data_IF_692722408839
#
_entry.id   IF_692722408839
#
_cell.length_a   1.000
_cell.length_b   1.000
_cell.length_c   1.000
_cell.angle_alpha   90.00
_cell.angle_beta   90.00
_cell.angle_gamma   90.00
#
_symmetry.space_group_name_H-M   'P 1'
#
loop_
_entity.id
_entity.type
_entity.pdbx_description
1 polymer ?
#
# COMPACT_ATOMS: atom_id res chain seq x y z
N UNK A 1 -26.18 13.52 -22.47
CA UNK A 1 -27.56 14.03 -22.09
C UNK A 1 -27.39 15.45 -21.80
N UNK A 2 -26.56 15.99 -20.65
CA UNK A 2 -26.87 17.38 -20.22
C UNK A 2 -26.56 18.45 -21.10
N UNK A 3 -25.34 18.49 -22.00
CA UNK A 3 -24.85 19.14 -22.83
C UNK A 3 -25.76 19.40 -24.24
N UNK A 4 -26.90 18.45 -24.12
CA UNK A 4 -27.85 18.26 -25.34
C UNK A 4 -29.13 20.22 -24.87
N UNK A 5 -29.21 19.73 -23.46
CA UNK A 5 -30.28 20.53 -22.89
C UNK A 5 -29.86 21.77 -22.91
N UNK A 6 -28.61 22.47 -22.60
CA UNK A 6 -28.06 23.65 -22.46
C UNK A 6 -27.33 23.94 -23.72
N UNK A 7 -27.51 23.44 -25.00
CA UNK A 7 -27.44 24.00 -26.11
C UNK A 7 -28.82 24.72 -26.47
N UNK A 8 -30.04 24.38 -26.03
CA UNK A 8 -31.28 25.24 -26.86
C UNK A 8 -31.24 26.41 -26.13
N UNK A 9 -30.50 26.94 -25.35
CA UNK A 9 -29.64 28.20 -24.53
C UNK A 9 -28.58 28.76 -25.35
N UNK A 10 -27.75 28.21 -25.65
CA UNK A 10 -26.07 28.45 -25.95
C UNK A 10 -25.83 27.38 -26.79
N UNK A 11 -26.38 28.29 -27.94
CA UNK A 11 -25.68 26.89 -29.31
C UNK A 11 -24.23 27.24 -30.36
N UNK A 12 -23.55 27.91 -29.31
CA UNK A 12 -21.85 27.64 -29.69
C UNK A 12 -21.52 26.54 -28.79
N UNK A 13 -22.32 25.92 -27.72
CA UNK A 13 -21.64 24.85 -26.83
C UNK A 13 -21.08 23.94 -28.11
N UNK A 14 -20.31 23.27 -27.81
CA UNK A 14 -19.98 21.52 -28.42
C UNK A 14 -21.11 20.56 -27.93
N UNK A 15 -20.81 19.55 -28.92
CA UNK A 15 -21.97 18.77 -28.36
C UNK A 15 -21.53 17.62 -27.25
N UNK A 16 -20.07 17.16 -27.23
CA UNK A 16 -19.57 16.29 -26.35
C UNK A 16 -18.93 17.08 -25.17
N UNK A 17 -18.97 16.64 -24.03
CA UNK A 17 -18.30 17.24 -23.01
C UNK A 17 -16.82 17.48 -23.50
N UNK A 18 -16.23 16.48 -23.67
CA UNK A 18 -14.94 16.11 -24.14
C UNK A 18 -14.38 17.76 -24.82
N UNK A 19 -15.27 18.27 -25.68
CA UNK A 19 -14.54 19.42 -26.65
C UNK A 19 -14.69 20.53 -25.78
N UNK A 20 -15.44 20.85 -24.65
CA UNK A 20 -15.36 21.70 -23.65
C UNK A 20 -14.59 21.56 -22.13
N UNK A 21 -13.80 20.34 -22.18
CA UNK A 21 -12.88 20.15 -21.24
C UNK A 21 -11.54 20.23 -22.00
N UNK A 22 -11.39 20.22 -23.54
CA UNK A 22 -10.32 20.39 -24.21
C UNK A 22 -9.54 18.94 -24.35
N UNK A 23 -10.11 17.95 -23.78
CA UNK A 23 -9.73 16.64 -23.71
C UNK A 23 -8.74 15.93 -24.30
N UNK A 24 -7.36 15.96 -24.33
CA UNK A 24 -6.62 15.16 -25.11
C UNK A 24 -7.46 14.11 -26.01
N UNK A 25 -7.21 13.54 -27.14
CA UNK A 25 -7.73 12.68 -28.11
C UNK A 25 -6.99 11.94 -28.66
N UNK A 26 -5.55 11.73 -28.16
CA UNK A 26 -4.49 10.84 -28.07
C UNK A 26 -3.85 10.80 -26.98
N UNK A 27 -3.56 9.53 -26.75
CA UNK A 27 -3.01 8.66 -25.39
C UNK A 27 -2.15 7.73 -26.23
N UNK A 28 -0.20 8.05 -25.43
CA UNK A 28 0.55 6.21 -26.44
C UNK A 28 -0.29 5.40 -25.75
N UNK A 29 -0.86 4.64 -26.35
CA UNK A 29 -1.32 3.28 -26.79
C UNK A 29 -0.47 1.98 -26.47
N UNK A 30 -0.28 1.57 -25.94
CA UNK A 30 0.34 0.01 -26.16
C UNK A 30 -0.63 -1.03 -26.42
N UNK A 31 -0.50 -1.73 -27.20
CA UNK A 31 -1.18 -2.80 -28.01
C UNK A 31 -0.84 -4.12 -27.62
N UNK A 32 -1.65 -5.09 -26.71
CA UNK A 32 -1.02 -5.96 -26.30
C UNK A 32 -2.04 -7.13 -26.49
N UNK A 33 -1.81 -7.93 -27.23
CA UNK A 33 -2.59 -8.96 -27.87
C UNK A 33 -3.52 -8.13 -28.55
N UNK A 34 -4.90 -8.61 -28.46
CA UNK A 34 -5.86 -7.62 -29.11
C UNK A 34 -6.75 -6.46 -28.39
N UNK A 35 -5.81 -6.60 -26.66
CA UNK A 35 -6.40 -5.30 -26.27
C UNK A 35 -5.24 -3.98 -26.39
N UNK A 36 -5.77 -2.83 -26.42
CA UNK A 36 -5.45 -1.51 -25.83
C UNK A 36 -5.04 -1.39 -24.49
N UNK A 37 -3.91 -1.04 -24.27
CA UNK A 37 -3.31 -0.57 -22.79
C UNK A 37 -2.94 1.15 -23.07
N UNK A 38 -3.20 1.53 -22.01
CA UNK A 38 -2.46 2.80 -21.86
C UNK A 38 -2.21 3.25 -20.50
N UNK A 39 -1.22 3.26 -20.25
CA UNK A 39 -0.89 3.97 -18.33
C UNK A 39 -0.36 5.67 -18.47
N UNK A 40 -1.56 6.15 -17.79
CA UNK A 40 -1.85 7.49 -17.66
C UNK A 40 -0.81 8.08 -16.76
N UNK A 41 -0.08 7.62 -15.66
CA UNK A 41 0.80 8.15 -14.95
C UNK A 41 2.25 8.36 -15.73
N UNK A 42 2.63 7.45 -16.76
CA UNK A 42 3.74 7.33 -16.90
C UNK A 42 4.91 7.35 -15.95
N UNK A 43 4.60 7.09 -15.30
CA UNK A 43 5.64 6.64 -13.49
C UNK A 43 6.16 5.13 -13.78
N UNK A 44 7.44 5.08 -13.03
CA UNK A 44 8.21 3.64 -12.35
C UNK A 44 7.40 3.21 -11.56
N UNK A 45 7.12 1.67 -11.78
CA UNK A 45 6.14 1.21 -10.52
C UNK A 45 7.06 1.05 -9.68
N UNK A 46 6.21 0.31 -9.05
CA UNK A 46 6.64 0.29 -7.07
C UNK A 46 7.89 -0.11 -6.71
N UNK A 47 8.28 -1.08 -7.32
CA UNK A 47 9.70 -1.96 -7.35
C UNK A 47 10.54 -1.22 -7.56
N UNK A 48 10.86 -0.29 -8.45
CA UNK A 48 11.75 0.20 -8.78
C UNK A 48 12.47 1.87 -7.63
N UNK A 49 13.88 2.21 -7.97
CA UNK A 49 14.45 2.81 -6.91
C UNK A 49 13.41 4.39 -6.94
N UNK A 50 13.13 5.12 -7.97
CA UNK A 50 12.26 6.11 -7.87
C UNK A 50 10.54 5.46 -7.72
N UNK A 51 10.53 4.32 -6.92
CA UNK A 51 8.80 3.99 -7.15
C UNK A 51 7.47 4.32 -6.55
N UNK A 52 8.09 5.63 -5.64
CA UNK A 52 7.05 5.97 -4.63
C UNK A 52 6.32 7.14 -5.07
N UNK A 53 4.99 6.87 -5.21
CA UNK A 53 3.95 8.11 -5.57
C UNK A 53 3.75 9.34 -5.17
N UNK A 54 4.03 9.26 -3.67
CA UNK A 54 3.85 10.01 -3.31
C UNK A 54 5.10 10.90 -2.37
N UNK A 55 6.44 10.66 -2.37
CA UNK A 55 7.67 11.00 -2.30
C UNK A 55 8.49 11.05 -2.95
N UNK A 56 9.76 11.76 -3.46
CA UNK A 56 10.64 11.97 -3.80
C UNK A 56 12.00 10.83 -3.58
N UNK A 57 11.63 10.49 -2.82
CA UNK A 57 13.06 9.55 -1.70
C UNK A 57 13.14 7.96 -3.15
N UNK A 58 14.57 8.04 -2.97
CA UNK A 58 15.48 6.65 -3.66
C UNK A 58 14.78 5.61 -2.53
N UNK A 59 14.64 4.55 -2.94
CA UNK A 59 14.95 3.64 -2.26
C UNK A 59 16.59 2.62 -2.25
N UNK A 60 17.25 2.29 -0.98
CA UNK A 60 18.35 1.72 -1.17
C UNK A 60 18.06 0.38 -1.03
N UNK A 61 19.09 -0.46 -1.68
CA UNK A 61 19.22 -1.71 -1.44
C UNK A 61 20.19 -2.15 -0.02
N UNK A 62 18.98 -3.07 0.77
CA UNK A 62 19.53 -3.33 1.95
C UNK A 62 19.28 -5.03 2.13
N UNK A 63 19.91 -5.76 1.95
CA UNK A 63 19.76 -7.22 2.32
C UNK A 63 19.23 -7.74 1.18
N UNK A 64 19.83 -7.53 -0.19
CA UNK A 64 18.74 -7.91 -1.22
C UNK A 64 17.65 -7.54 -1.34
N UNK A 65 17.14 -6.63 -1.03
CA UNK A 65 15.56 -5.66 -1.03
C UNK A 65 15.83 -4.27 -0.98
N UNK A 66 14.81 -3.47 -1.79
CA UNK A 66 14.90 -2.07 -2.09
C UNK A 66 13.74 -1.50 -0.83
N UNK A 67 14.37 -1.06 0.10
CA UNK A 67 13.88 0.21 1.04
C UNK A 67 13.90 1.21 0.99
N UNK A 68 12.71 2.10 1.42
CA UNK A 68 12.68 3.34 1.78
C UNK A 68 13.40 3.62 3.25
N UNK A 69 14.56 4.38 3.31
CA UNK A 69 15.22 4.88 4.62
C UNK A 69 14.63 5.79 5.33
N UNK A 70 13.90 6.98 4.29
CA UNK A 70 13.63 7.69 5.82
C UNK A 70 12.05 7.98 5.96
N UNK A 71 11.38 7.60 7.07
CA UNK A 71 10.38 7.94 7.48
C UNK A 71 9.19 9.59 7.74
N UNK A 72 10.14 10.74 7.03
CA UNK A 72 9.79 11.59 6.79
C UNK A 72 10.53 12.34 5.37
N UNK A 73 10.40 11.55 4.32
CA UNK A 73 10.90 12.19 3.06
C UNK A 73 10.07 13.16 2.44
N UNK A 74 10.68 13.91 2.01
CA UNK A 74 10.09 15.18 0.90
C UNK A 74 8.70 14.49 0.21
N UNK A 75 7.62 15.58 0.28
CA UNK A 75 6.55 14.53 -0.68
C UNK A 75 6.90 14.99 -2.09
N UNK A 76 6.12 14.83 -3.01
CA UNK A 76 5.78 15.40 -4.41
C UNK A 76 4.65 16.49 -4.43
N UNK A 77 4.96 17.44 -4.94
CA UNK A 77 4.32 18.67 -5.45
C UNK A 77 3.46 18.49 -6.63
N UNK A 78 2.53 18.41 -7.00
CA UNK A 78 1.48 19.01 -8.53
C UNK A 78 3.10 19.57 -9.56
N UNK A 79 3.54 20.39 -9.21
CA UNK A 79 4.42 21.33 -10.00
C UNK A 79 5.75 20.46 -10.23
N UNK A 80 6.24 19.76 -9.16
CA UNK A 80 7.38 18.95 -9.31
C UNK A 80 7.25 17.92 -10.11
N UNK A 81 5.93 17.41 -9.80
CA UNK A 81 5.53 16.16 -11.15
C UNK A 81 4.95 16.62 -12.64
N UNK A 82 4.39 17.47 -12.57
CA UNK A 82 3.77 18.26 -14.34
C UNK A 82 5.45 18.13 -14.73
N UNK A 83 6.39 19.38 -14.10
CA UNK A 83 7.72 19.71 -14.68
C UNK A 83 8.64 18.43 -14.89
N UNK A 84 8.58 16.92 -14.35
CA UNK A 84 9.03 16.12 -14.54
C UNK A 84 10.21 16.47 -13.52
N UNK A 85 10.12 16.75 -12.23
CA UNK A 85 11.94 17.34 -12.00
C UNK A 85 12.97 16.30 -11.37
N UNK A 86 11.86 14.96 -11.14
CA UNK A 86 12.20 13.71 -11.01
C UNK A 86 12.51 12.54 -12.19
N UNK A 87 13.76 13.01 -13.37
CA UNK A 87 13.34 12.20 -14.29
C UNK A 87 13.45 10.87 -14.18
N UNK A 88 14.14 9.79 -13.33
CA UNK A 88 14.22 8.88 -12.77
C UNK A 88 13.05 8.15 -12.23
N UNK A 89 11.97 8.54 -11.96
CA UNK A 89 10.45 8.59 -11.66
C UNK A 89 9.97 8.74 -12.82
N UNK A 90 9.79 9.42 -13.72
CA UNK A 90 8.85 9.07 -15.40
C UNK A 90 9.51 8.28 -16.23
N UNK A 91 8.80 7.68 -16.84
CA UNK A 91 9.03 7.07 -18.49
C UNK A 91 8.62 7.57 -19.18
N UNK A 92 7.67 8.50 -19.44
CA UNK A 92 7.70 9.24 -20.70
C UNK A 92 6.70 10.36 -20.42
N UNK A 93 6.14 11.00 -21.18
CA UNK A 93 5.48 12.29 -21.41
C UNK A 93 4.14 12.32 -20.96
N UNK A 94 3.64 13.20 -19.77
CA UNK A 94 2.34 12.55 -18.86
C UNK A 94 1.26 13.31 -19.85
N UNK A 95 0.50 12.61 -20.30
CA UNK A 95 -1.08 12.70 -21.26
C UNK A 95 -2.07 14.42 -20.92
N UNK A 96 -1.86 14.44 -19.85
CA UNK A 96 -2.63 15.41 -18.76
C UNK A 96 -2.11 16.57 -18.07
N UNK A 97 -0.73 17.11 -18.04
CA UNK A 97 -0.51 18.19 -17.71
C UNK A 97 -0.92 19.14 -18.07
N UNK A 98 -2.16 19.52 -18.57
CA UNK A 98 -2.97 20.80 -19.20
C UNK A 98 -3.91 20.63 -18.14
N UNK A 99 -4.45 19.90 -17.99
CA UNK A 99 -5.89 20.05 -17.00
C UNK A 99 -5.41 20.16 -15.09
N UNK A 100 -6.24 21.34 -14.86
CA UNK A 100 -6.44 21.97 -13.42
C UNK A 100 -6.41 20.78 -12.35
N UNK A 101 -5.64 19.80 -12.64
CA UNK A 101 -6.13 18.37 -11.41
C UNK A 101 -4.67 18.28 -10.91
N UNK A 102 -5.07 18.17 -9.19
CA UNK A 102 -3.60 17.88 -8.72
C UNK A 102 -3.54 16.34 -8.78
N UNK A 103 -2.32 16.13 -9.71
CA UNK A 103 -1.84 14.53 -10.02
C UNK A 103 -1.07 13.63 -8.87
N UNK A 104 -1.05 14.44 -8.26
CA UNK A 104 0.12 13.70 -6.60
C UNK A 104 -1.55 12.61 -5.78
N UNK A 105 -2.77 13.36 -5.67
CA UNK A 105 -3.64 12.40 -4.74
C UNK A 105 -4.05 12.04 -5.81
N UNK A 106 -4.39 12.09 -6.87
CA UNK A 106 -5.18 11.67 -7.64
C UNK A 106 -5.54 9.90 -7.57
N UNK A 107 -4.02 9.44 -8.02
CA UNK A 107 -3.54 8.21 -8.15
C UNK A 107 -3.78 7.38 -6.40
N UNK A 108 -5.43 6.51 -6.27
CA UNK A 108 -5.47 6.32 -5.12
C UNK A 108 -4.70 4.82 -4.39
N UNK A 109 -3.51 4.90 -3.68
CA UNK A 109 -2.84 3.75 -3.00
C UNK A 109 -3.62 3.01 -2.84
N UNK A 110 -3.62 1.82 -3.39
CA UNK A 110 -4.69 0.76 -2.70
C UNK A 110 -4.14 -0.30 -1.54
N UNK A 111 -4.83 -0.05 -0.73
CA UNK A 111 -5.11 -0.79 0.73
C UNK A 111 -4.84 -2.33 0.54
N UNK A 112 -5.21 -2.97 -0.93
CA UNK A 112 -4.98 -4.60 -0.55
C UNK A 112 -3.47 -4.83 -1.00
N UNK A 113 -2.94 -3.94 -1.87
CA UNK A 113 -1.49 -4.45 -2.15
C UNK A 113 -0.66 -3.97 -0.93
N UNK A 114 -0.79 -3.17 -0.42
CA UNK A 114 0.04 -2.37 0.69
C UNK A 114 -0.41 -2.49 2.04
N UNK A 115 -1.40 -2.50 2.58
CA UNK A 115 -1.63 -3.29 4.04
C UNK A 115 -1.88 -4.60 3.60
N UNK A 116 -3.11 -5.45 3.57
CA UNK A 116 -3.06 -6.59 3.18
C UNK A 116 -2.18 -7.27 2.65
N UNK A 117 -1.59 -7.38 1.34
CA UNK A 117 -0.60 -8.39 0.92
C UNK A 117 0.76 -7.91 0.92
N UNK A 118 0.99 -6.44 1.24
CA UNK A 118 2.49 -5.76 1.66
C UNK A 118 2.70 -5.84 3.00
N UNK A 119 1.87 -5.21 4.01
CA UNK A 119 2.38 -5.18 5.37
C UNK A 119 1.97 -6.45 5.88
N UNK A 120 0.28 -6.71 6.37
CA UNK A 120 0.04 -7.74 7.00
C UNK A 120 0.63 -9.16 6.62
N UNK A 121 0.37 -9.60 5.97
CA UNK A 121 1.09 -11.18 4.75
C UNK A 121 3.04 -11.00 5.53
N UNK A 122 3.95 -9.56 5.03
CA UNK A 122 4.84 -10.00 5.68
C UNK A 122 5.18 -10.08 7.46
N UNK A 123 4.57 -9.27 8.09
CA UNK A 123 4.27 -9.64 9.02
C UNK A 123 4.17 -10.77 9.45
N UNK A 124 2.89 -11.16 9.38
CA UNK A 124 2.60 -12.57 9.69
C UNK A 124 3.28 -13.77 9.35
N UNK A 125 4.28 -13.72 8.45
CA UNK A 125 5.45 -14.43 7.78
C UNK A 125 6.83 -14.23 8.66
N UNK A 126 6.76 -13.18 8.97
CA UNK A 126 7.96 -13.20 9.78
C UNK A 126 7.74 -13.66 11.19
N UNK A 127 6.35 -13.42 11.88
CA UNK A 127 5.89 -13.84 13.30
C UNK A 127 5.45 -15.28 12.91
N UNK A 128 5.85 -15.90 12.07
CA UNK A 128 5.77 -17.03 12.04
C UNK A 128 6.88 -18.53 11.65
N UNK A 129 7.03 -17.67 10.35
CA UNK A 129 8.10 -18.48 9.88
C UNK A 129 9.93 -16.97 9.35
N UNK A 130 10.02 -16.66 10.16
CA UNK A 130 11.17 -15.48 10.17
C UNK A 130 12.23 -16.65 9.71
N UNK A 131 13.30 -16.37 8.92
CA UNK A 131 14.16 -16.96 8.48
C UNK A 131 15.70 -16.17 9.13
N UNK A 132 15.11 -15.19 9.68
CA UNK A 132 16.69 -14.21 9.97
C UNK A 132 16.63 -13.98 11.57
N UNK A 133 15.82 -13.86 12.46
CA UNK A 133 15.52 -13.76 13.85
C UNK A 133 14.56 -14.85 13.77
N UNK A 134 15.26 -15.88 15.31
CA UNK A 134 14.37 -16.37 15.77
C UNK A 134 13.36 -16.27 16.84
N UNK A 135 13.73 -14.93 17.51
CA UNK A 135 13.17 -14.21 18.18
C UNK A 135 11.95 -13.30 18.01
N UNK A 136 12.30 -12.96 16.83
CA UNK A 136 10.67 -12.16 16.03
C UNK A 136 9.62 -13.39 16.13
N UNK A 137 9.55 -14.25 16.00
CA UNK A 137 8.82 -15.86 15.92
C UNK A 137 7.71 -15.86 17.30
N UNK A 138 6.87 -15.99 17.14
CA UNK A 138 5.86 -16.20 18.09
C UNK A 138 6.29 -17.48 18.80
N UNK A 139 6.15 -17.19 19.96
CA UNK A 139 6.23 -18.84 20.80
C UNK A 139 5.39 -19.86 20.07
N UNK A 140 5.18 -21.37 20.23
CA UNK A 140 4.36 -22.93 20.31
C UNK A 140 3.29 -22.25 20.69
N UNK A 141 3.02 -21.86 21.96
CA UNK A 141 2.01 -21.65 22.19
C UNK A 141 1.34 -20.44 21.88
N UNK A 142 1.65 -19.41 21.83
CA UNK A 142 0.67 -18.22 21.38
C UNK A 142 0.60 -18.61 19.81
N UNK A 143 1.20 -19.29 18.98
CA UNK A 143 0.75 -19.65 17.94
C UNK A 143 -0.42 -20.63 17.45
N UNK A 144 -0.47 -21.44 18.89
CA UNK A 144 -1.31 -22.49 18.85
C UNK A 144 -2.63 -21.82 19.60
N UNK A 145 -2.52 -20.78 20.39
CA UNK A 145 -3.61 -19.68 21.09
C UNK A 145 -4.42 -19.00 19.65
N UNK A 146 -3.15 -18.12 19.22
CA UNK A 146 -3.84 -17.87 18.02
C UNK A 146 -4.32 -18.44 16.79
N UNK A 147 -3.95 -19.99 16.60
CA UNK A 147 -5.16 -21.06 15.73
C UNK A 147 -6.13 -21.29 16.42
N UNK A 148 -6.23 -21.17 17.42
CA UNK A 148 -7.86 -21.73 18.10
C UNK A 148 -8.77 -20.53 18.10
N UNK A 149 -8.20 -19.03 18.28
CA UNK A 149 -9.10 -17.84 18.21
C UNK A 149 -9.60 -18.00 17.04
N UNK A 150 -8.50 -17.55 15.37
CA UNK A 150 -8.91 -18.26 14.47
C UNK A 150 -9.87 -19.18 14.14
N UNK A 151 -9.77 -20.01 14.34
CA UNK A 151 -10.90 -20.80 14.29
C UNK A 151 -12.20 -21.11 14.44
N UNK A 152 -12.02 -20.11 15.78
CA UNK A 152 -13.29 -19.94 17.03
C UNK A 152 -14.29 -18.88 16.23
N UNK A 153 -13.11 -17.97 15.60
CA UNK A 153 -13.46 -16.72 14.84
C UNK A 153 -14.83 -17.18 13.27
N UNK A 154 -14.05 -18.09 12.81
CA UNK A 154 -14.62 -18.72 12.06
C UNK A 154 -16.19 -19.11 10.86
N UNK A 155 -16.48 -19.15 12.75
CA UNK A 155 -18.24 -20.01 13.46
C UNK A 155 -18.76 -18.55 13.16
N UNK A 156 -18.19 -17.22 13.65
CA UNK A 156 -18.78 -16.05 13.91
C UNK A 156 -18.93 -15.14 12.70
N UNK A 157 -18.37 -15.69 11.29
CA UNK A 157 -18.12 -14.61 9.86
C UNK A 157 -19.79 -15.17 9.60
N UNK A 158 -20.29 -13.86 9.29
CA UNK A 158 -21.68 -13.74 8.28
C UNK A 158 -21.31 -14.15 7.21
N UNK A 159 -22.29 -15.27 6.55
CA UNK A 159 -21.84 -15.17 4.81
C UNK A 159 -21.77 -14.28 4.02
N UNK A 160 -21.84 -12.86 4.21
CA UNK A 160 -21.75 -12.15 3.27
C UNK A 160 -19.98 -11.73 3.24
N UNK A 161 -19.09 -11.72 4.21
CA UNK A 161 -17.82 -12.05 3.97
C UNK A 161 -17.59 -12.90 2.70
N UNK A 162 -16.47 -12.98 1.82
CA UNK A 162 -16.28 -13.48 0.60
C UNK A 162 -15.49 -14.89 1.04
N UNK A 163 -15.13 -14.83 1.46
CA UNK A 163 -14.00 -16.04 2.01
C UNK A 163 -14.36 -16.36 3.88
N UNK A 164 -14.34 -17.25 4.48
CA UNK A 164 -13.58 -17.77 5.88
C UNK A 164 -12.42 -18.05 5.46
N UNK A 165 -11.96 -17.75 6.95
CA UNK A 165 -10.60 -17.95 7.49
C UNK A 165 -9.99 -19.21 7.20
N UNK A 166 -8.85 -19.31 6.62
CA UNK A 166 -8.14 -20.85 6.28
C UNK A 166 -7.40 -21.05 7.47
N UNK A 167 -7.22 -22.34 7.97
CA UNK A 167 -6.36 -22.45 8.71
C UNK A 167 -4.79 -21.59 8.85
N UNK A 168 -4.38 -21.38 10.48
CA UNK A 168 -3.22 -20.38 10.18
C UNK A 168 -2.03 -21.40 9.74
N UNK A 169 -1.90 -22.31 9.82
CA UNK A 169 -0.83 -23.55 8.81
C UNK A 169 -1.06 -22.81 7.32
N UNK A 170 -1.91 -22.22 6.47
CA UNK A 170 -2.14 -22.28 5.20
C UNK A 170 -1.46 -20.67 5.19
N UNK A 171 -1.60 -19.90 5.88
CA UNK A 171 -0.91 -18.54 6.45
C UNK A 171 -0.43 -17.82 4.91
N UNK A 172 0.36 -19.04 4.11
CA UNK A 172 1.34 -18.85 2.94
C UNK A 172 0.29 -18.57 1.82
N UNK A 173 -0.87 -19.10 1.79
CA UNK A 173 -1.99 -18.88 0.50
C UNK A 173 -2.77 -18.38 0.85
N UNK A 174 -3.11 -17.75 1.82
CA UNK A 174 -3.98 -16.46 2.34
C UNK A 174 -4.00 -15.35 1.22
N UNK A 175 -5.23 -14.99 0.86
CA UNK A 175 -5.32 -14.04 0.23
C UNK A 175 -5.56 -12.75 0.41
N UNK A 176 -5.89 -11.14 0.07
CA UNK A 176 -6.08 -9.64 0.83
C UNK A 176 -6.90 -10.08 1.60
N UNK A 177 -8.37 -10.74 1.13
CA UNK A 177 -9.30 -10.62 2.39
C UNK A 177 -9.39 -11.00 3.15
N UNK A 178 -8.38 -12.20 3.57
CA UNK A 178 -8.14 -12.60 4.67
C UNK A 178 -7.20 -12.19 5.84
N UNK A 179 -6.45 -11.50 4.71
CA UNK A 179 -5.21 -10.79 5.48
C UNK A 179 -5.95 -9.32 6.23
N UNK A 180 -6.69 -8.81 5.50
CA UNK A 180 -8.07 -7.79 5.73
C UNK A 180 -8.13 -8.15 6.81
N UNK A 181 -9.40 -9.26 6.85
CA UNK A 181 -10.14 -9.50 8.32
C UNK A 181 -9.24 -9.91 9.21
N UNK A 182 -7.96 -10.46 9.71
CA UNK A 182 -7.59 -10.60 10.32
C UNK A 182 -6.83 -9.23 11.01
N UNK A 183 -6.36 -8.21 10.28
CA UNK A 183 -6.44 -7.13 10.51
C UNK A 183 -7.73 -6.67 11.35
N UNK A 184 -8.66 -6.69 10.82
CA UNK A 184 -10.08 -6.10 11.20
C UNK A 184 -10.11 -7.02 12.95
N UNK A 185 -10.20 -8.00 12.90
CA UNK A 185 -10.28 -9.21 13.92
C UNK A 185 -9.05 -9.22 14.87
N UNK A 186 -7.82 -8.64 14.55
CA UNK A 186 -6.84 -8.59 15.16
C UNK A 186 -7.27 -7.73 16.19
N UNK A 187 -7.34 -6.53 15.98
CA UNK A 187 -7.47 -5.08 16.95
C UNK A 187 -8.96 -6.23 17.99
N UNK A 188 -9.26 -6.80 17.84
CA UNK A 188 -10.70 -7.35 18.56
C UNK A 188 -9.92 -8.44 19.33
N UNK A 189 -8.39 -8.95 18.87
CA UNK A 189 -7.66 -9.89 19.71
C UNK A 189 -6.61 -9.36 19.92
N UNK A 190 -6.82 -8.78 20.96
CA UNK A 190 -5.73 -8.64 22.13
C UNK A 190 -4.80 -7.06 21.61
N UNK A 191 -5.14 -6.25 21.84
CA UNK A 191 -3.54 -5.44 21.54
C UNK A 191 -3.12 -4.82 23.28
N UNK A 192 -3.49 -5.85 24.18
CA UNK A 192 -2.44 -6.00 25.36
C UNK A 192 -2.11 -7.18 25.19
N UNK A 193 -1.89 -8.50 24.40
CA UNK A 193 -0.99 -9.79 25.00
C UNK A 193 0.32 -9.73 23.89
N UNK A 194 0.63 -8.68 22.90
CA UNK A 194 1.61 -8.93 21.85
C UNK A 194 2.57 -7.76 22.56
N UNK A 195 1.72 -6.99 23.29
CA UNK A 195 2.94 -5.81 23.82
C UNK A 195 3.72 -6.69 25.37
N UNK A 196 2.66 -7.02 25.95
CA UNK A 196 3.54 -8.02 27.30
C UNK A 196 4.40 -8.89 26.90
N UNK A 197 4.56 -9.62 25.79
CA UNK A 197 5.65 -10.53 25.64
C UNK A 197 7.22 -9.93 25.21
N UNK A 198 6.87 -8.45 25.02
CA UNK A 198 8.11 -7.53 24.70
C UNK A 198 8.76 -6.64 26.21
N UNK A 199 8.02 -6.64 27.22
CA UNK A 199 7.82 -6.51 28.34
C UNK A 199 8.77 -6.93 29.70
N UNK A 200 8.45 -8.23 29.58
CA UNK A 200 9.08 -9.20 30.57
C UNK A 200 10.72 -9.62 29.94
N UNK A 201 11.46 -9.01 29.00
CA UNK A 201 12.91 -8.83 28.87
C UNK A 201 13.27 -7.40 28.64
N UNK A 202 12.55 -6.52 29.69
CA UNK A 202 13.50 -5.34 29.52
C UNK A 202 12.81 -4.45 30.83
N UNK A 203 12.97 -5.28 31.85
CA UNK A 203 13.25 -4.38 33.50
C UNK A 203 14.64 -3.47 33.33
N UNK A 204 14.62 -2.64 32.62
CA UNK A 204 14.90 -1.40 33.53
C UNK A 204 14.90 -0.42 32.47
N UNK A 205 14.42 1.19 33.20
CA UNK A 205 14.05 2.35 32.69
C UNK A 205 13.91 2.75 31.45
N UNK A 206 12.56 3.70 32.42
CA UNK A 206 11.32 3.96 31.53
C UNK A 206 11.85 5.76 30.88
N UNK A 207 11.16 5.27 29.37
CA UNK A 207 10.79 6.36 28.91
C UNK A 207 9.77 6.16 27.48
N UNK A 208 8.59 6.62 27.55
CA UNK A 208 7.91 7.19 26.39
C UNK A 208 7.21 6.33 24.90
N UNK A 209 6.10 5.30 25.10
CA UNK A 209 6.16 3.89 24.24
C UNK A 209 5.51 4.61 23.06
N UNK A 210 5.25 5.73 22.64
CA UNK A 210 4.85 6.27 21.44
C UNK A 210 6.06 6.42 20.46
N UNK A 211 7.46 6.35 20.88
CA UNK A 211 8.37 6.42 20.48
C UNK A 211 9.34 4.82 19.63
N UNK A 212 7.98 3.95 19.74
CA UNK A 212 8.81 2.83 19.59
C UNK A 212 8.61 1.91 18.30
N UNK A 213 7.30 2.68 17.66
CA UNK A 213 6.93 1.88 16.45
C UNK A 213 7.67 2.82 15.04
N UNK A 214 8.13 4.20 15.72
CA UNK A 214 9.63 4.69 14.60
C UNK A 214 10.77 4.12 14.85
N UNK A 215 10.97 3.32 16.01
CA UNK A 215 12.25 2.74 16.37
C UNK A 215 12.83 1.11 15.37
N UNK A 216 11.64 0.40 14.94
CA UNK A 216 11.94 -0.15 14.28
C UNK A 216 12.27 -0.56 12.43
N UNK A 217 12.31 0.98 11.99
CA UNK A 217 13.13 0.95 11.17
C UNK A 217 15.22 1.68 10.92
N UNK A 218 15.13 2.16 12.31
CA UNK A 218 16.48 2.27 12.99
C UNK A 218 17.14 1.60 13.11
N UNK A 219 16.90 0.24 13.95
CA UNK A 219 17.28 -1.29 14.10
C UNK A 219 17.66 -1.64 13.15
N UNK A 220 17.22 -1.67 12.12
CA UNK A 220 17.44 -2.35 10.74
C UNK A 220 19.07 -1.63 10.04
N UNK A 221 18.94 -0.42 9.77
CA UNK A 221 19.59 0.12 9.08
C UNK A 221 21.35 0.50 10.42
N UNK A 222 20.97 -0.02 11.75
CA UNK A 222 22.39 -0.09 12.49
C UNK A 222 22.88 -1.21 12.22
N UNK A 223 22.49 -2.60 11.93
CA UNK A 223 23.35 -3.59 11.81
C UNK A 223 23.10 -4.29 10.53
N UNK A 224 24.42 -3.01 9.76
CA UNK A 224 25.49 -3.28 8.60
C UNK A 224 26.09 -1.76 8.25
#
# INVERSE_FOLDING_TARGET
MFLGVLRTHHPTLPWDPRTLMRTPRGCPKKYIGSGVYVHFGQIKGYSGYFGCDKCTQERIRVARRLTFPSSHPPLRTHESFICQSNPAHHIGDLPFCDIPIDMVPIFPLDHMHLVCLGVMKRMLNLWLFSPVDRNIRLSANSVTLLSARISNLQADIPGDFPRRYRPLAEVQRWKATEFRQFLFSATYVDARAVERETVDQSSDTGSDCTSRLTNFNTRYTERK
#
